data_IF_535793949399
#
_entry.id   IF_535793949399
#
_cell.length_a   1.000
_cell.length_b   1.000
_cell.length_c   1.000
_cell.angle_alpha   90.00
_cell.angle_beta   90.00
_cell.angle_gamma   90.00
#
_symmetry.space_group_name_H-M   'P 1'
#
loop_
_entity.id
_entity.type
_entity.pdbx_description
1 polymer ?
#
# COMPACT_ATOMS: atom_id res chain seq x y z
N UNK A 1 -12.64 20.29 -0.34
CA UNK A 1 -12.93 21.97 -0.61
C UNK A 1 -11.41 22.15 -1.13
N UNK A 2 -10.89 23.05 -2.23
CA UNK A 2 -9.89 23.23 -2.02
C UNK A 2 -9.02 24.22 -1.21
N UNK A 3 -8.29 23.66 -0.12
CA UNK A 3 -6.92 24.44 0.53
C UNK A 3 -5.86 24.18 -0.32
N UNK A 4 -5.44 25.38 -1.05
CA UNK A 4 -4.02 25.93 -2.01
C UNK A 4 -2.95 26.23 -0.93
N UNK A 5 -3.63 26.89 0.36
CA UNK A 5 -2.43 27.06 1.06
C UNK A 5 -1.65 26.00 2.11
N UNK A 6 -2.49 25.21 2.55
CA UNK A 6 -2.05 24.62 3.49
C UNK A 6 -2.64 22.90 3.29
N UNK A 7 -1.41 21.89 3.21
CA UNK A 7 -1.78 20.46 3.37
C UNK A 7 -3.30 19.86 3.58
N UNK A 8 -3.94 18.98 2.95
CA UNK A 8 -5.12 18.41 3.23
C UNK A 8 -4.92 17.42 4.79
N UNK A 9 -6.04 17.29 5.55
CA UNK A 9 -6.05 15.84 6.55
C UNK A 9 -5.62 14.71 6.01
N UNK A 10 -4.98 14.32 6.65
CA UNK A 10 -4.54 12.54 6.17
C UNK A 10 -4.88 11.90 7.62
N UNK A 11 -4.92 10.65 7.08
CA UNK A 11 -5.63 9.71 8.39
C UNK A 11 -4.70 8.32 8.33
N UNK A 12 -4.01 7.67 9.42
CA UNK A 12 -3.29 6.30 9.38
C UNK A 12 -4.59 5.78 9.26
N UNK A 13 -4.39 4.24 8.75
CA UNK A 13 -5.12 3.58 8.67
C UNK A 13 -4.68 2.21 8.21
N UNK A 14 -5.46 1.00 9.24
CA UNK A 14 -4.36 -0.40 9.59
C UNK A 14 -5.54 -1.28 8.64
N UNK A 15 -4.72 -1.77 7.70
CA UNK A 15 -5.95 -2.81 6.39
C UNK A 15 -5.39 -4.39 7.26
N UNK A 16 -6.52 -5.44 7.12
CA UNK A 16 -5.78 -6.43 7.50
C UNK A 16 -6.97 -7.13 6.04
N UNK A 17 -5.85 -8.00 5.58
CA UNK A 17 -6.72 -8.34 4.36
C UNK A 17 -6.44 -9.56 4.50
N UNK A 18 -7.43 -10.62 4.16
CA UNK A 18 -7.47 -12.47 3.92
C UNK A 18 -6.59 -12.41 2.68
N UNK A 19 -5.70 -13.56 2.63
CA UNK A 19 -4.40 -13.76 1.43
C UNK A 19 -5.35 -14.17 -0.03
N UNK A 20 -6.68 -14.67 -0.12
CA UNK A 20 -7.82 -14.92 -1.16
C UNK A 20 -8.15 -13.21 -1.89
N UNK A 21 -8.22 -12.17 -1.16
CA UNK A 21 -8.90 -11.00 -1.17
C UNK A 21 -7.74 -10.03 -1.76
N UNK A 22 -6.69 -10.34 -1.07
CA UNK A 22 -5.40 -9.48 -1.11
C UNK A 22 -5.08 -8.61 -2.19
N UNK A 23 -4.94 -9.43 -3.29
CA UNK A 23 -4.32 -9.10 -4.59
C UNK A 23 -5.67 -8.13 -5.57
N UNK A 24 -7.17 -8.41 -5.09
CA UNK A 24 -8.34 -7.65 -5.67
C UNK A 24 -8.31 -6.20 -4.88
N UNK A 25 -8.49 -6.39 -3.27
CA UNK A 25 -8.50 -5.16 -3.25
C UNK A 25 -7.41 -4.43 -2.90
N UNK A 26 -6.01 -4.85 -3.24
CA UNK A 26 -4.86 -3.70 -3.60
C UNK A 26 -4.78 -3.48 -5.15
N UNK A 27 -5.32 -4.38 -5.60
CA UNK A 27 -5.94 -3.65 -7.45
C UNK A 27 -6.49 -2.36 -7.60
N UNK A 28 -8.15 -2.83 -6.80
CA UNK A 28 -8.93 -1.49 -6.30
C UNK A 28 -8.50 -0.10 -5.65
N UNK A 29 -7.66 -0.32 -4.50
CA UNK A 29 -7.06 0.97 -3.89
C UNK A 29 -6.39 1.47 -4.91
N UNK A 30 -5.23 0.68 -5.92
CA UNK A 30 -4.60 1.63 -6.79
C UNK A 30 -5.19 1.91 -7.55
N UNK A 31 -6.55 1.55 -8.36
CA UNK A 31 -7.45 2.24 -9.47
C UNK A 31 -8.22 3.78 -8.44
N UNK A 32 -8.19 3.70 -7.71
CA UNK A 32 -8.54 4.69 -6.50
C UNK A 32 -7.56 5.81 -6.41
N UNK A 33 -6.53 5.12 -6.16
CA UNK A 33 -5.14 6.72 -6.19
C UNK A 33 -5.08 7.18 -5.27
N UNK A 34 -5.75 7.83 -4.43
CA UNK A 34 -5.60 8.17 -3.32
C UNK A 34 -5.15 7.21 -1.30
N UNK A 35 -4.45 6.30 -1.97
CA UNK A 35 -3.49 5.48 -0.85
C UNK A 35 -2.14 5.84 -0.63
N UNK A 36 -1.51 5.68 0.45
CA UNK A 36 -0.29 5.58 0.22
C UNK A 36 0.26 4.61 1.08
N UNK A 37 0.90 4.03 0.96
CA UNK A 37 1.32 2.94 1.72
C UNK A 37 2.60 3.09 2.40
N UNK A 38 2.86 2.87 3.38
CA UNK A 38 4.30 2.35 3.95
C UNK A 38 4.72 1.71 4.53
N UNK A 39 5.80 1.14 4.21
CA UNK A 39 6.87 -0.22 4.53
C UNK A 39 6.77 -0.43 5.89
N UNK A 40 6.28 -1.66 6.31
CA UNK A 40 5.86 -1.88 7.42
C UNK A 40 7.47 -2.87 7.57
N UNK A 41 8.12 -3.69 7.05
CA UNK A 41 9.38 -4.26 6.77
C UNK A 41 10.68 -3.55 6.35
N UNK A 42 11.17 -2.62 6.87
CA UNK A 42 12.28 -1.79 6.21
C UNK A 42 13.59 -2.15 6.44
N UNK A 43 13.26 -3.38 7.24
CA UNK A 43 15.03 -4.15 7.53
C UNK A 43 14.88 -5.24 7.13
N UNK A 44 14.12 -5.82 6.35
CA UNK A 44 14.21 -6.62 5.59
C UNK A 44 14.66 -6.41 3.85
N UNK A 45 15.69 -7.05 3.61
CA UNK A 45 16.53 -7.10 2.36
C UNK A 45 14.95 -7.16 1.37
N UNK A 46 15.62 -6.64 -0.04
CA UNK A 46 14.44 -6.63 -1.03
C UNK A 46 14.44 -8.53 -1.58
N UNK A 47 15.51 -9.03 -1.43
CA UNK A 47 15.69 -11.11 -1.73
C UNK A 47 14.95 -11.57 -0.51
N UNK A 48 14.70 -11.09 0.24
CA UNK A 48 13.90 -11.85 1.40
C UNK A 48 12.83 -11.99 1.95
N UNK A 49 11.91 -10.60 1.02
CA UNK A 49 10.55 -10.82 0.86
C UNK A 49 9.88 -11.12 0.27
N UNK A 50 8.84 -11.49 1.03
CA UNK A 50 7.90 -12.73 1.05
C UNK A 50 7.23 -12.82 -0.38
N UNK A 51 7.66 -11.86 -1.59
CA UNK A 51 7.08 -11.63 -2.51
C UNK A 51 8.01 -11.55 -3.74
N UNK A 52 9.28 -11.75 -3.10
CA UNK A 52 10.23 -11.45 -4.64
C UNK A 52 9.90 -12.44 -6.03
N UNK A 53 9.61 -14.02 -5.80
CA UNK A 53 9.43 -14.54 -6.44
C UNK A 53 8.63 -13.95 -7.77
N UNK A 54 7.46 -13.73 -7.83
CA UNK A 54 6.49 -13.03 -8.02
C UNK A 54 7.24 -11.28 -8.97
N UNK A 55 8.01 -10.97 -8.14
CA UNK A 55 8.59 -9.80 -9.23
C UNK A 55 9.18 -10.18 -10.04
N UNK A 56 10.44 -11.11 -9.64
CA UNK A 56 11.06 -11.43 -11.00
C UNK A 56 10.75 -12.50 -12.39
N UNK A 57 9.42 -12.63 -12.41
CA UNK A 57 8.84 -13.28 -13.87
C UNK A 57 8.73 -11.93 -14.42
#
# INVERSE_FOLDING_TARGET
MTNIFRSEEMTLCQLYLQPDAAYSCISELGELGIVQFRDLNPNVNAFQRKFVNEVGQ
#
